data_IF_080360255386
#
_entry.id   IF_080360255386
#
_cell.length_a   1.000
_cell.length_b   1.000
_cell.length_c   1.000
_cell.angle_alpha   90.00
_cell.angle_beta   90.00
_cell.angle_gamma   90.00
#
_symmetry.space_group_name_H-M   'P 1'
#
loop_
_entity.id
_entity.type
_entity.pdbx_description
1 polymer ?
#
# COMPACT_ATOMS: atom_id res chain seq x y z
N UNK A 1 -2.08 -13.41 1.57
CA UNK A 1 -1.58 -12.63 3.36
C UNK A 1 -2.67 -13.31 4.07
N UNK A 2 -1.58 -12.83 5.51
CA UNK A 2 -2.62 -13.28 6.87
C UNK A 2 -2.61 -12.11 7.60
N UNK A 3 -3.75 -12.07 8.04
CA UNK A 3 -3.65 -10.95 9.39
C UNK A 3 -3.82 -11.80 10.30
N UNK A 4 -2.69 -11.45 11.46
CA UNK A 4 -2.72 -12.28 13.15
C UNK A 4 -3.11 -11.58 13.65
N UNK A 5 -3.90 -10.38 13.60
CA UNK A 5 -4.73 -9.40 14.88
C UNK A 5 -6.00 -9.96 14.84
N UNK A 6 -6.33 -9.65 16.30
CA UNK A 6 -8.03 -9.67 16.07
C UNK A 6 -8.72 -8.54 15.78
N UNK A 7 -8.60 -7.48 14.99
CA UNK A 7 -8.86 -6.04 14.36
C UNK A 7 -8.40 -6.09 12.91
N UNK A 8 -9.48 -4.93 11.99
CA UNK A 8 -9.31 -4.90 10.80
C UNK A 8 -7.42 -4.09 10.68
N UNK A 9 -7.37 -4.67 9.69
CA UNK A 9 -5.57 -3.91 9.57
C UNK A 9 -6.06 -3.25 8.28
N UNK A 10 -5.19 -1.95 8.15
CA UNK A 10 -5.08 -0.89 9.06
C UNK A 10 -6.16 -0.64 10.17
N UNK A 11 -6.04 -0.29 11.11
CA UNK A 11 -7.10 0.10 12.32
C UNK A 11 -7.29 1.31 11.61
N UNK A 12 -8.83 1.27 11.47
CA UNK A 12 -8.85 2.38 10.90
C UNK A 12 -9.20 3.77 11.39
N UNK A 13 -7.96 4.21 11.06
CA UNK A 13 -7.58 6.16 11.15
C UNK A 13 -7.79 6.59 10.00
N UNK A 14 -8.64 7.75 9.73
CA UNK A 14 -9.00 8.58 8.64
C UNK A 14 -7.43 9.07 8.61
N UNK A 15 -7.50 9.06 7.03
CA UNK A 15 -5.91 9.60 5.92
C UNK A 15 -4.52 8.53 6.36
N UNK A 16 -4.45 8.35 7.46
CA UNK A 16 -3.36 7.66 8.57
C UNK A 16 -2.68 6.46 7.84
N UNK A 17 -3.90 5.22 7.79
CA UNK A 17 -3.82 4.19 8.03
C UNK A 17 -4.15 3.26 6.22
N UNK A 18 -3.25 3.19 5.78
CA UNK A 18 -2.41 2.22 4.77
C UNK A 18 -2.50 1.32 4.58
N UNK A 19 -2.55 0.29 4.03
CA UNK A 19 -1.50 -1.04 3.80
C UNK A 19 -1.36 -0.97 2.32
N UNK A 20 -0.02 -1.15 1.82
CA UNK A 20 0.28 -1.35 0.32
C UNK A 20 1.01 -2.79 0.36
N UNK A 21 0.40 -3.68 -0.95
CA UNK A 21 0.77 -4.82 -1.37
C UNK A 21 1.72 -4.31 -2.53
N UNK A 22 3.00 -4.06 -2.52
CA UNK A 22 3.82 -3.72 -3.81
C UNK A 22 4.12 -5.43 -4.14
N UNK A 23 3.71 -5.39 -5.91
CA UNK A 23 4.35 -6.04 -6.60
C UNK A 23 5.89 -5.67 -7.07
N UNK A 24 6.73 -6.17 -7.73
CA UNK A 24 7.65 -5.31 -8.50
C UNK A 24 8.15 -6.73 -9.17
N UNK A 25 8.29 -6.64 -10.42
CA UNK A 25 9.31 -7.60 -11.11
C UNK A 25 10.71 -7.20 -11.66
N UNK A 26 11.76 -7.55 -11.47
CA UNK A 26 13.10 -7.43 -12.82
C UNK A 26 13.46 -8.54 -13.16
N UNK A 27 14.22 -8.33 -14.19
CA UNK A 27 14.30 -8.62 -15.49
C UNK A 27 15.48 -8.76 -15.26
N UNK A 28 16.30 -8.66 -16.56
CA UNK A 28 18.23 -8.77 -17.08
C UNK A 28 18.30 -7.40 -16.10
N UNK A 29 19.55 -7.90 -15.32
CA UNK A 29 20.55 -6.79 -14.84
C UNK A 29 19.23 -6.39 -13.45
N UNK A 30 18.79 -7.28 -12.74
CA UNK A 30 17.71 -6.81 -11.95
C UNK A 30 17.44 -5.29 -12.07
N UNK A 31 16.66 -4.55 -13.24
CA UNK A 31 16.30 -3.79 -14.00
C UNK A 31 14.60 -4.18 -13.62
N UNK A 32 13.87 -2.94 -13.21
CA UNK A 32 12.28 -3.25 -12.85
C UNK A 32 11.67 -3.07 -14.03
N UNK A 33 11.23 -4.18 -14.48
CA UNK A 33 10.54 -3.82 -15.84
C UNK A 33 8.76 -3.92 -15.41
N UNK A 34 8.18 -4.17 -14.97
CA UNK A 34 7.08 -4.21 -14.09
C UNK A 34 6.37 -3.61 -12.56
N UNK A 35 5.39 -3.23 -12.19
CA UNK A 35 5.21 -2.93 -10.91
C UNK A 35 4.17 -2.80 -11.00
N UNK A 36 3.00 -3.00 -9.79
CA UNK A 36 1.91 -2.84 -9.21
C UNK A 36 1.65 -3.09 -8.38
N UNK A 37 0.77 -2.30 -7.31
CA UNK A 37 -0.06 -2.17 -6.22
C UNK A 37 -1.24 -2.31 -5.80
N UNK A 38 -1.36 -3.29 -4.76
CA UNK A 38 -2.97 -2.87 -3.98
C UNK A 38 -3.26 -2.56 -2.52
N UNK A 39 -3.71 -1.04 -2.61
CA UNK A 39 -3.96 -0.44 -1.45
C UNK A 39 -4.81 -0.94 -0.72
N UNK A 40 -5.05 -1.13 0.38
CA UNK A 40 -5.67 -1.78 1.46
C UNK A 40 -5.85 -0.48 2.79
N UNK A 41 -7.12 0.06 2.87
CA UNK A 41 -7.60 1.01 3.74
C UNK A 41 -8.68 0.99 3.05
N UNK A 42 -9.70 2.47 3.54
CA UNK A 42 -10.89 3.15 3.58
C UNK A 42 -10.70 4.01 2.93
N UNK A 43 -12.01 4.26 1.75
CA UNK A 43 -11.94 5.76 1.43
C UNK A 43 -13.16 6.38 1.23
N UNK A 44 -13.66 7.48 1.51
CA UNK A 44 -14.77 7.89 1.67
C UNK A 44 -15.22 9.11 0.45
N UNK A 45 -16.44 8.96 0.06
CA UNK A 45 -17.03 10.38 -0.04
C UNK A 45 -17.62 11.51 0.97
N UNK A 46 -17.02 13.08 0.75
CA UNK A 46 -18.08 14.02 1.24
C UNK A 46 -18.93 14.19 0.92
N UNK A 47 -19.89 15.22 1.72
CA UNK A 47 -21.10 15.84 1.08
C UNK A 47 -21.32 16.02 -0.62
N UNK A 48 -20.24 16.49 -0.94
CA UNK A 48 -20.30 16.38 -2.41
C UNK A 48 -20.06 15.80 -3.15
N UNK A 49 -19.90 14.35 -2.94
CA UNK A 49 -19.35 12.70 -3.99
C UNK A 49 -18.09 13.15 -4.00
N UNK A 50 -17.03 13.97 -3.65
CA UNK A 50 -15.54 13.84 -3.97
C UNK A 50 -14.87 12.70 -2.83
N UNK A 51 -13.85 12.23 -3.41
CA UNK A 51 -13.01 11.47 -2.85
C UNK A 51 -12.46 12.10 -1.88
N UNK A 52 -12.80 11.77 -0.44
CA UNK A 52 -11.70 11.83 0.82
C UNK A 52 -11.00 10.86 1.44
N UNK A 53 -10.07 11.17 2.09
CA UNK A 53 -8.98 10.78 2.84
C UNK A 53 -9.85 10.43 4.44
N UNK A 54 -10.65 11.47 4.86
CA UNK A 54 -10.99 11.88 6.29
C UNK A 54 -12.26 11.26 6.17
N UNK A 55 -12.56 10.83 7.58
CA UNK A 55 -13.61 10.14 8.00
C UNK A 55 -14.54 11.17 8.24
N UNK A 56 -14.26 12.12 9.01
CA UNK A 56 -14.87 13.31 9.54
C UNK A 56 -15.93 14.25 8.99
N UNK A 57 -15.89 14.16 7.46
CA UNK A 57 -16.29 15.14 6.09
C UNK A 57 -17.06 13.94 5.28
N UNK A 58 -16.92 12.78 5.44
CA UNK A 58 -17.23 11.60 5.29
C UNK A 58 -19.00 11.55 5.44
N UNK A 59 -19.78 11.39 3.66
CA UNK A 59 -21.13 11.02 4.44
C UNK A 59 -21.14 9.75 3.69
N UNK A 60 -20.39 8.79 3.13
CA UNK A 60 -20.58 7.51 2.41
C UNK A 60 -18.94 7.18 2.53
N UNK A 61 -19.10 6.09 3.10
CA UNK A 61 -17.81 4.86 2.59
C UNK A 61 -18.01 4.52 0.84
N UNK A 62 -16.78 4.74 0.04
CA UNK A 62 -16.77 4.56 -1.31
C UNK A 62 -16.12 3.02 -1.43
N UNK A 63 -14.94 2.50 -0.69
CA UNK A 63 -14.24 1.82 -1.12
C UNK A 63 -13.77 1.10 0.38
N UNK A 64 -13.88 -0.15 0.51
CA UNK A 64 -13.68 -0.78 2.07
C UNK A 64 -12.81 -1.93 1.84
N UNK A 65 -11.64 -1.98 1.69
CA UNK A 65 -10.49 -3.13 1.46
C UNK A 65 -9.51 -3.70 2.51
N UNK A 66 -9.92 -2.68 3.98
CA UNK A 66 -9.37 -3.11 4.96
C UNK A 66 -9.34 -4.84 5.17
N UNK A 67 -8.20 -5.67 5.35
CA UNK A 67 -8.08 -6.55 5.90
C UNK A 67 -8.89 -6.99 7.45
N UNK A 68 -9.83 -8.38 7.13
CA UNK A 68 -10.43 -8.27 8.05
C UNK A 68 -9.88 -9.09 9.38
N UNK A 69 -10.45 -9.03 10.77
CA UNK A 69 -9.44 -9.84 11.73
C UNK A 69 -9.42 -11.38 10.93
N UNK A 70 -8.08 -11.59 11.70
CA UNK A 70 -7.43 -13.32 11.09
C UNK A 70 -8.14 -13.69 9.74
N UNK A 71 -8.03 -12.67 8.76
CA UNK A 71 -8.30 -13.27 7.60
C UNK A 71 -6.86 -13.75 6.49
N UNK A 72 -7.52 -14.62 5.74
CA UNK A 72 -6.44 -14.75 4.86
C UNK A 72 -7.05 -14.62 2.99
N UNK A 73 -6.05 -13.61 2.88
CA UNK A 73 -6.38 -12.86 1.57
C UNK A 73 -5.36 -13.02 0.22
N UNK A 74 -5.83 -13.90 -0.72
CA UNK A 74 -5.23 -13.75 -2.31
C UNK A 74 -5.19 -12.75 -2.86
N UNK A 75 -4.20 -12.64 -3.41
CA UNK A 75 -4.34 -11.60 -4.33
C UNK A 75 -3.70 -12.16 -5.52
N UNK A 76 -4.38 -11.66 -7.14
CA UNK A 76 -3.76 -12.38 -8.05
C UNK A 76 -3.09 -10.76 -9.32
N UNK A 77 -2.11 -11.33 -9.70
CA UNK A 77 -1.24 -10.32 -10.53
C UNK A 77 -1.16 -10.86 -12.04
N UNK A 78 -1.10 -10.01 -12.81
CA UNK A 78 -0.73 -10.36 -14.33
C UNK A 78 -0.05 -9.63 -14.69
N UNK A 79 1.10 -10.46 -15.29
CA UNK A 79 2.11 -9.46 -15.99
C UNK A 79 2.82 -9.48 -16.99
N UNK A 80 3.69 -9.22 -18.15
CA UNK A 80 4.28 -9.88 -19.26
C UNK A 80 5.57 -10.45 -19.03
N UNK A 81 5.92 -11.69 -20.04
CA UNK A 81 7.09 -11.94 -19.55
C UNK A 81 7.90 -11.42 -19.85
N UNK A 82 8.96 -11.18 -18.75
CA UNK A 82 9.90 -10.32 -19.15
C UNK A 82 10.94 -11.06 -20.37
N UNK A 83 11.46 -9.56 -21.08
CA UNK A 83 12.54 -10.46 -22.22
C UNK A 83 13.49 -10.37 -22.15
N UNK A 84 14.54 -10.66 -23.08
CA UNK A 84 16.02 -10.72 -23.05
C UNK A 84 16.48 -11.37 -21.75
N UNK A 85 15.84 -12.38 -21.01
CA UNK A 85 16.45 -12.79 -19.82
C UNK A 85 16.09 -14.66 -20.03
N UNK A 86 16.42 -15.20 -19.22
CA UNK A 86 16.22 -16.30 -18.85
C UNK A 86 15.94 -16.97 -17.65
N UNK A 87 15.47 -16.09 -16.63
CA UNK A 87 14.90 -15.96 -15.23
C UNK A 87 14.70 -14.34 -14.78
N UNK A 88 13.87 -14.16 -14.00
CA UNK A 88 12.89 -12.70 -13.45
C UNK A 88 12.99 -12.83 -12.03
N UNK A 89 13.32 -12.09 -11.28
CA UNK A 89 12.84 -11.89 -9.86
C UNK A 89 11.35 -11.44 -9.41
N UNK A 90 10.32 -11.99 -9.31
CA UNK A 90 9.46 -11.55 -8.20
C UNK A 90 9.94 -10.82 -7.17
N UNK A 91 9.11 -9.73 -6.50
CA UNK A 91 9.81 -9.15 -5.25
C UNK A 91 7.67 -8.68 -5.18
N UNK A 92 7.32 -9.30 -4.24
CA UNK A 92 6.19 -8.58 -3.45
C UNK A 92 6.61 -8.39 -1.86
N UNK A 93 6.07 -6.81 -1.69
CA UNK A 93 6.43 -6.52 -0.52
C UNK A 93 5.05 -6.04 0.02
N UNK A 94 4.69 -5.99 1.43
CA UNK A 94 3.59 -5.65 2.40
C UNK A 94 3.93 -4.69 3.49
N UNK A 95 3.57 -3.45 2.73
CA UNK A 95 4.21 -2.19 4.63
C UNK A 95 2.41 -1.72 4.47
N UNK A 96 2.70 -1.09 6.03
CA UNK A 96 1.80 0.54 6.26
C UNK A 96 2.70 1.46 5.49
N UNK A 97 1.45 2.16 4.53
CA UNK A 97 1.97 3.28 3.63
C UNK A 97 2.29 4.84 4.65
N UNK A 98 2.94 5.28 4.20
CA UNK A 98 2.88 6.81 5.20
C UNK A 98 1.92 7.40 4.51
N UNK A 99 1.54 8.56 5.90
CA UNK A 99 0.32 9.17 5.54
C UNK A 99 0.34 9.65 4.46
N UNK A 100 -0.96 10.30 3.86
CA UNK A 100 -1.60 10.51 2.60
C UNK A 100 -2.49 11.54 2.83
N UNK A 101 -2.80 12.41 1.67
CA UNK A 101 -4.18 13.35 2.11
C UNK A 101 -3.67 14.43 1.13
N UNK A 102 -4.83 15.77 1.60
CA UNK A 102 -4.11 17.01 0.55
C UNK A 102 -2.77 17.26 0.65
N UNK A 103 -2.22 18.13 0.00
CA UNK A 103 -1.09 18.22 0.35
C UNK A 103 -0.75 19.57 1.67
N UNK A 104 -1.79 20.57 1.76
CA UNK A 104 -1.72 21.44 3.22
C UNK A 104 -1.84 21.14 4.39
N UNK A 105 -2.81 19.20 4.21
CA UNK A 105 -2.84 18.18 4.96
C UNK A 105 -1.28 18.02 5.78
N UNK A 106 -0.46 17.63 4.91
CA UNK A 106 0.96 17.12 4.65
C UNK A 106 1.79 17.83 5.28
N UNK A 107 1.83 19.32 4.55
CA UNK A 107 2.43 20.25 5.42
C UNK A 107 2.31 20.42 6.70
N UNK A 108 1.25 20.18 7.25
CA UNK A 108 0.95 20.53 8.84
C UNK A 108 0.83 20.01 9.51
N UNK A 109 0.92 18.63 9.14
CA UNK A 109 1.80 17.59 10.00
C UNK A 109 3.57 17.43 9.85
N UNK A 110 4.11 17.91 9.08
CA UNK A 110 5.41 17.96 8.64
C UNK A 110 5.96 19.14 9.76
N UNK A 111 5.25 20.23 9.58
CA UNK A 111 5.37 21.74 10.19
C UNK A 111 5.50 21.28 11.98
N UNK A 112 4.53 20.04 12.52
CA UNK A 112 4.38 20.06 13.84
C UNK A 112 5.35 19.06 13.78
N UNK A 113 5.99 18.52 13.29
CA UNK A 113 6.80 17.20 13.49
C UNK A 113 8.22 18.13 13.93
N UNK A 114 8.64 17.01 14.67
CA UNK A 114 10.37 17.69 15.23
C UNK A 114 11.24 16.79 14.31
N UNK A 115 10.69 15.96 13.53
CA UNK A 115 11.43 15.44 12.39
C UNK A 115 11.31 15.91 11.03
N UNK A 116 10.28 16.56 10.70
CA UNK A 116 9.82 17.06 9.53
C UNK A 116 9.24 16.09 8.76
N UNK A 117 9.86 16.45 7.39
CA UNK A 117 10.15 14.60 6.04
C UNK A 117 10.65 13.58 6.52
N UNK A 118 11.14 13.83 7.76
CA UNK A 118 12.11 12.33 8.00
C UNK A 118 11.43 11.58 9.31
N UNK A 119 10.34 12.37 9.69
CA UNK A 119 9.34 11.66 10.31
C UNK A 119 8.82 9.98 10.38
N UNK A 120 8.94 9.27 10.65
CA UNK A 120 8.67 7.73 10.44
C UNK A 120 7.12 7.69 10.11
N UNK A 121 6.08 8.71 10.08
CA UNK A 121 5.13 9.06 9.39
C UNK A 121 4.81 9.38 7.68
N UNK A 122 5.95 9.38 7.37
CA UNK A 122 6.29 9.91 5.96
C UNK A 122 7.14 8.81 5.40
N UNK A 123 7.15 7.98 6.23
CA UNK A 123 8.05 6.84 5.37
C UNK A 123 7.10 5.54 5.47
N UNK A 124 7.31 4.23 4.73
CA UNK A 124 6.89 3.25 4.42
C UNK A 124 7.16 2.36 5.37
N UNK A 125 6.32 1.56 6.18
CA UNK A 125 6.74 0.76 7.57
C UNK A 125 6.57 -0.89 7.13
N UNK A 126 7.82 -1.28 6.64
CA UNK A 126 7.96 -2.37 6.23
C UNK A 126 7.30 -3.76 7.19
N UNK A 127 6.69 -4.69 6.41
CA UNK A 127 6.09 -5.90 7.60
C UNK A 127 6.30 -7.14 6.89
N UNK A 128 6.50 -7.45 5.61
CA UNK A 128 6.98 -8.16 4.95
C UNK A 128 7.34 -8.22 3.64
N UNK A 129 8.47 -8.39 3.23
CA UNK A 129 8.76 -8.40 1.66
C UNK A 129 9.42 -10.20 1.81
N UNK A 130 9.13 -10.75 0.35
CA UNK A 130 9.61 -12.25 -0.41
C UNK A 130 10.01 -11.87 -1.79
N UNK A 131 11.04 -11.99 -2.38
CA UNK A 131 11.87 -12.36 -3.34
C UNK A 131 11.48 -14.00 -3.65
N UNK A 132 11.24 -14.34 -5.20
CA UNK A 132 11.20 -15.27 -5.31
C UNK A 132 12.06 -15.69 -7.02
N UNK A 133 12.48 -16.32 -7.43
CA UNK A 133 13.64 -15.96 -8.59
C UNK A 133 12.58 -17.32 -9.60
N UNK A 134 12.39 -16.78 -10.49
CA UNK A 134 11.39 -17.34 -11.38
C UNK A 134 12.21 -18.23 -12.58
N UNK A 135 13.02 -19.16 -13.08
CA UNK A 135 13.52 -19.28 -14.15
C UNK A 135 12.34 -19.49 -15.60
N UNK A 136 12.90 -19.06 -16.43
CA UNK A 136 11.99 -18.99 -17.83
C UNK A 136 12.59 -20.11 -18.60
N UNK A 137 11.45 -21.24 -19.28
CA UNK A 137 11.95 -22.20 -20.15
C UNK A 137 12.40 -22.12 -21.30
#
# INVERSE_FOLDING_TARGET
MQSLVPHNLPTTHPAWARMVLDLTIRGKNLNKVFGEQRVYGRVFANAKGQRSAFDFEATKVLEDTVLKPEETRKETFSFPTPKDTRSFDVEASLSYAPVAGPPAFLQRIEAESSKGAQDPVFQPIPIVKRTVNVPLK
#
